data_IF_514685750892
#
_entry.id   IF_514685750892
#
_cell.length_a   1.000
_cell.length_b   1.000
_cell.length_c   1.000
_cell.angle_alpha   90.00
_cell.angle_beta   90.00
_cell.angle_gamma   90.00
#
_symmetry.space_group_name_H-M   'P 1'
#
loop_
_entity.id
_entity.type
_entity.pdbx_description
1 polymer ?
#
# COMPACT_ATOMS: atom_id res chain seq x y z
N UNK A 1 14.79 -0.99 41.05
CA UNK A 1 15.09 -1.11 39.83
C UNK A 1 14.44 -2.24 39.64
N UNK A 2 13.24 -2.37 38.86
CA UNK A 2 12.90 -3.48 38.26
C UNK A 2 13.80 -4.33 36.73
N UNK A 3 14.50 -5.25 37.15
CA UNK A 3 15.58 -6.13 36.14
C UNK A 3 14.58 -6.72 34.74
N UNK A 4 14.54 -5.73 33.88
CA UNK A 4 13.85 -5.84 32.63
C UNK A 4 14.58 -7.34 31.99
N UNK A 5 13.75 -7.88 31.60
CA UNK A 5 14.36 -9.38 30.88
C UNK A 5 14.96 -8.53 29.20
N UNK A 6 16.22 -9.71 29.11
CA UNK A 6 16.85 -9.46 28.30
C UNK A 6 16.05 -9.19 26.70
N UNK A 7 14.60 -10.21 26.97
CA UNK A 7 14.02 -9.88 25.54
C UNK A 7 13.26 -8.44 25.57
N UNK A 8 12.58 -8.14 26.64
CA UNK A 8 12.52 -7.15 26.29
C UNK A 8 13.14 -5.88 26.30
N UNK A 9 14.13 -5.86 26.33
CA UNK A 9 15.63 -4.98 26.08
C UNK A 9 15.64 -4.92 24.64
N UNK A 10 15.46 -6.21 24.00
CA UNK A 10 15.33 -6.61 22.67
C UNK A 10 14.51 -5.94 21.62
N UNK A 11 13.44 -6.00 22.08
CA UNK A 11 12.00 -5.58 21.83
C UNK A 11 11.87 -4.15 21.59
N UNK A 12 12.64 -3.47 22.84
CA UNK A 12 12.30 -1.97 23.06
C UNK A 12 13.48 -1.31 21.57
N UNK A 13 15.02 -2.18 21.79
CA UNK A 13 15.95 -1.85 21.23
C UNK A 13 15.23 -1.79 19.76
N UNK A 14 14.41 -3.20 18.89
CA UNK A 14 13.96 -3.13 17.57
C UNK A 14 12.99 -1.99 17.16
N UNK A 15 12.59 -1.38 18.17
CA UNK A 15 11.65 -0.70 18.05
C UNK A 15 12.66 0.76 17.99
N UNK A 16 13.12 1.13 18.46
CA UNK A 16 14.00 2.33 18.50
C UNK A 16 14.71 1.94 16.78
N UNK A 17 15.67 1.35 16.24
CA UNK A 17 16.00 0.85 15.30
C UNK A 17 14.87 0.92 14.27
N UNK A 18 13.88 0.41 13.86
CA UNK A 18 12.83 0.66 13.01
C UNK A 18 12.20 2.27 13.35
N UNK A 19 12.42 2.71 14.00
CA UNK A 19 11.81 4.07 13.89
C UNK A 19 13.31 4.92 13.45
N UNK A 20 14.40 4.87 13.60
CA UNK A 20 15.26 5.62 12.99
C UNK A 20 15.51 5.23 11.33
N UNK A 21 15.51 3.94 11.01
CA UNK A 21 15.21 3.75 10.15
C UNK A 21 14.12 4.30 9.01
N UNK A 22 12.87 4.41 9.72
CA UNK A 22 11.91 4.78 9.13
C UNK A 22 12.18 6.49 8.81
N UNK A 23 12.40 7.21 10.04
CA UNK A 23 12.85 8.70 9.64
C UNK A 23 13.78 8.96 8.77
N UNK A 24 14.98 8.28 8.87
CA UNK A 24 15.83 8.20 7.94
C UNK A 24 15.65 8.27 6.11
N UNK A 25 14.55 7.20 5.94
CA UNK A 25 14.19 6.45 4.47
C UNK A 25 12.88 7.37 4.23
N UNK A 26 12.30 8.52 5.29
CA UNK A 26 10.97 9.24 4.89
C UNK A 26 11.69 10.45 4.95
N UNK A 27 13.53 10.70 4.99
CA UNK A 27 13.72 11.83 4.72
C UNK A 27 13.31 13.12 5.63
N UNK A 28 12.99 13.01 6.87
CA UNK A 28 12.19 13.66 8.16
C UNK A 28 13.50 14.22 9.26
N UNK A 29 13.67 15.59 9.22
CA UNK A 29 14.06 16.13 10.31
C UNK A 29 13.50 15.46 11.58
N UNK A 30 13.93 16.74 12.98
CA UNK A 30 13.75 16.12 14.21
C UNK A 30 12.13 16.96 14.35
N UNK A 31 11.73 18.03 13.59
CA UNK A 31 11.07 18.71 13.40
C UNK A 31 9.20 18.06 13.05
N UNK A 32 10.04 16.87 12.21
CA UNK A 32 9.03 16.06 11.53
C UNK A 32 8.46 15.08 12.30
N UNK A 33 8.99 14.24 13.54
CA UNK A 33 8.80 13.89 14.33
C UNK A 33 8.24 13.90 15.62
N UNK A 34 6.80 13.59 15.47
CA UNK A 34 6.31 13.74 16.99
C UNK A 34 6.16 12.57 17.68
N UNK A 35 6.66 12.63 18.92
CA UNK A 35 6.40 11.32 19.92
C UNK A 35 5.24 11.72 20.91
N UNK A 36 4.23 10.99 20.57
CA UNK A 36 2.84 10.72 21.10
C UNK A 36 3.17 10.30 22.77
N UNK A 37 2.96 10.30 23.83
CA UNK A 37 3.71 10.09 25.10
C UNK A 37 5.22 9.04 25.23
N UNK A 38 5.42 10.62 24.81
CA UNK A 38 6.99 11.18 25.40
C UNK A 38 7.38 10.36 26.45
N UNK A 39 8.15 9.35 26.72
CA UNK A 39 8.96 9.22 27.70
C UNK A 39 10.04 10.42 27.63
N UNK A 40 9.81 11.43 28.39
CA UNK A 40 10.97 12.57 29.02
C UNK A 40 11.73 12.19 29.87
N UNK A 41 13.33 12.57 29.55
CA UNK A 41 14.05 12.27 30.68
C UNK A 41 15.04 13.28 30.74
N UNK A 42 15.27 13.64 31.94
CA UNK A 42 16.42 14.51 32.64
C UNK A 42 17.92 13.46 32.66
N UNK A 43 18.02 13.24 31.69
CA UNK A 43 19.64 13.14 31.41
C UNK A 43 20.50 11.18 31.86
N UNK A 44 19.26 10.56 32.07
CA UNK A 44 19.82 9.17 33.08
C UNK A 44 18.92 8.52 32.93
N UNK A 45 19.01 7.04 31.76
CA UNK A 45 18.24 6.20 31.41
C UNK A 45 17.71 5.14 32.58
N UNK A 46 16.71 5.64 32.65
CA UNK A 46 15.68 4.94 33.58
C UNK A 46 14.40 4.28 32.95
N UNK A 47 13.65 3.41 32.48
CA UNK A 47 12.53 3.19 31.42
C UNK A 47 11.85 2.49 32.51
N UNK A 48 10.99 3.37 33.59
CA UNK A 48 9.61 3.08 34.12
C UNK A 48 8.45 3.43 33.16
N UNK A 49 7.53 2.07 32.54
CA UNK A 49 6.71 2.05 31.62
C UNK A 49 5.59 2.17 32.61
N UNK A 50 4.97 3.70 32.56
CA UNK A 50 3.40 3.39 33.35
C UNK A 50 2.72 2.17 32.85
N UNK A 51 2.28 1.39 33.38
CA UNK A 51 1.36 0.38 33.25
C UNK A 51 0.20 1.22 32.71
N UNK A 52 0.05 0.87 31.10
CA UNK A 52 -1.33 1.70 30.73
C UNK A 52 -0.56 2.05 29.18
N UNK A 53 0.47 3.20 29.36
CA UNK A 53 0.47 3.70 27.98
C UNK A 53 1.42 3.57 27.12
N UNK A 54 1.11 3.78 26.24
CA UNK A 54 1.57 3.78 24.40
C UNK A 54 2.96 4.16 23.92
N UNK A 55 3.96 4.13 23.61
CA UNK A 55 5.07 4.75 22.49
C UNK A 55 4.52 4.52 21.29
N UNK A 56 4.55 6.07 20.94
CA UNK A 56 3.67 6.70 19.55
C UNK A 56 4.45 7.17 18.50
N UNK A 57 4.97 6.92 17.79
CA UNK A 57 5.82 7.71 16.88
C UNK A 57 4.94 8.24 15.20
N UNK A 58 5.25 9.54 15.20
CA UNK A 58 4.11 9.77 14.13
C UNK A 58 5.32 10.67 13.31
N UNK A 59 4.97 10.42 11.78
CA UNK A 59 6.56 10.87 10.58
C UNK A 59 5.47 11.37 10.23
N UNK A 60 5.24 13.29 9.99
CA UNK A 60 4.69 14.02 9.40
C UNK A 60 5.77 14.92 9.16
N UNK A 61 5.34 15.64 7.48
CA UNK A 61 6.24 16.87 6.85
C UNK A 61 5.10 17.28 5.97
N UNK A 62 5.18 18.86 6.71
CA UNK A 62 4.14 20.01 5.96
C UNK A 62 2.97 19.97 6.61
N UNK A 63 2.48 18.83 7.99
CA UNK A 63 1.21 18.91 8.23
C UNK A 63 0.56 17.59 7.27
N UNK A 64 1.34 17.02 6.39
CA UNK A 64 0.93 15.94 5.98
C UNK A 64 1.67 14.31 7.03
N UNK A 65 0.51 13.03 7.14
CA UNK A 65 0.68 12.46 7.70
C UNK A 65 1.65 11.16 6.86
N UNK A 66 2.65 10.85 7.04
CA UNK A 66 3.27 9.85 6.04
C UNK A 66 3.57 8.44 6.75
N UNK A 67 3.99 8.43 8.35
CA UNK A 67 4.13 7.31 8.75
C UNK A 67 3.84 7.31 10.09
N UNK A 68 3.28 6.44 10.61
CA UNK A 68 3.08 5.91 12.07
C UNK A 68 3.37 4.59 12.93
N UNK A 69 4.48 4.53 13.85
CA UNK A 69 4.93 3.72 14.29
C UNK A 69 4.91 3.47 15.96
N UNK A 70 4.21 2.13 16.00
CA UNK A 70 3.59 1.96 17.20
C UNK A 70 4.06 0.57 18.18
N UNK A 71 4.93 1.05 19.66
CA UNK A 71 5.08 -0.24 19.91
C UNK A 71 4.03 -0.81 20.90
N UNK A 72 4.13 -2.17 21.01
CA UNK A 72 2.67 -3.00 21.99
C UNK A 72 1.85 -2.07 22.18
N UNK A 73 1.19 -2.20 20.85
CA UNK A 73 -0.28 -1.62 20.82
C UNK A 73 -1.29 -2.86 21.92
N UNK A 74 -2.13 -1.91 22.60
CA UNK A 74 -3.14 -3.27 22.94
C UNK A 74 -4.79 -3.35 22.26
N UNK A 75 -4.91 -4.40 22.34
CA UNK A 75 -6.99 -4.32 22.16
C UNK A 75 -7.42 -3.46 22.75
N UNK A 76 -8.03 -2.17 22.49
CA UNK A 76 -8.82 -1.70 23.04
C UNK A 76 -10.28 -2.66 23.30
N UNK A 77 -10.67 -3.29 24.44
CA UNK A 77 -11.70 -4.32 24.51
C UNK A 77 -12.58 -3.61 25.66
N UNK A 78 -12.12 -1.99 25.62
CA UNK A 78 -13.28 -1.09 26.81
C UNK A 78 -13.50 0.02 26.10
N UNK A 79 -15.02 0.35 26.40
CA UNK A 79 -15.10 1.93 25.92
C UNK A 79 -14.35 2.84 26.90
N UNK A 80 -14.22 3.75 26.02
CA UNK A 80 -13.58 5.01 26.89
C UNK A 80 -11.98 4.94 26.72
N UNK A 81 -11.06 4.91 26.14
CA UNK A 81 -9.66 5.45 25.76
C UNK A 81 -9.38 5.70 24.44
N UNK A 82 -9.37 7.11 24.32
CA UNK A 82 -8.98 7.86 23.23
C UNK A 82 -7.56 8.09 22.99
N UNK A 83 -6.59 6.81 23.06
CA UNK A 83 -5.70 6.79 22.82
C UNK A 83 -4.70 5.53 22.63
N UNK A 84 -5.65 4.47 22.63
CA UNK A 84 -5.08 3.52 21.30
C UNK A 84 -4.88 3.73 20.15
N UNK A 85 -3.98 2.84 19.14
CA UNK A 85 -4.71 3.35 17.73
C UNK A 85 -6.42 2.65 17.75
N UNK A 86 -6.81 3.74 17.03
CA UNK A 86 -8.55 3.75 17.28
C UNK A 86 -9.43 2.43 16.98
N UNK A 87 -8.36 1.95 15.69
CA UNK A 87 -9.12 1.35 14.76
C UNK A 87 -8.55 -0.55 14.88
N UNK A 88 -7.31 -0.73 15.94
CA UNK A 88 -7.32 -2.35 15.16
C UNK A 88 -7.94 -3.44 16.11
N UNK A 89 -8.21 -3.79 15.29
CA UNK A 89 -9.80 -5.49 15.93
C UNK A 89 -9.17 -6.68 15.63
N UNK A 90 -9.06 -7.12 17.07
CA UNK A 90 -8.88 -8.67 16.84
C UNK A 90 -9.90 -9.42 17.13
N UNK A 91 -11.17 -10.05 15.90
CA UNK A 91 -12.23 -11.01 16.38
C UNK A 91 -11.81 -12.13 17.41
N UNK A 92 -10.85 -12.57 17.53
CA UNK A 92 -10.89 -13.91 18.28
C UNK A 92 -9.88 -13.55 19.66
N UNK A 93 -8.78 -14.38 19.38
CA UNK A 93 -7.61 -14.90 20.41
C UNK A 93 -6.78 -13.68 20.67
N UNK A 94 -6.56 -12.81 21.28
CA UNK A 94 -5.30 -11.56 21.73
C UNK A 94 -4.42 -12.09 21.14
N UNK A 95 -3.69 -11.17 19.96
CA UNK A 95 -3.03 -10.88 18.84
C UNK A 95 -2.11 -9.51 19.87
N UNK A 96 -1.06 -9.98 19.67
CA UNK A 96 -0.13 -8.40 20.17
C UNK A 96 1.28 -8.67 19.88
N UNK A 97 1.00 -7.65 18.37
CA UNK A 97 2.31 -7.73 17.53
C UNK A 97 3.23 -7.00 18.74
N UNK A 98 4.64 -6.36 18.34
CA UNK A 98 5.84 -5.94 19.55
C UNK A 98 5.50 -4.57 18.60
N UNK A 99 5.96 -4.39 17.27
CA UNK A 99 6.20 -3.13 16.17
C UNK A 99 4.60 -3.35 15.60
N UNK A 100 4.30 -1.65 15.42
CA UNK A 100 3.24 -2.12 14.22
C UNK A 100 3.71 -0.65 13.08
N UNK A 101 3.99 -0.62 12.05
CA UNK A 101 4.38 0.42 10.86
C UNK A 101 3.35 0.32 10.37
N UNK A 102 2.32 1.65 10.04
CA UNK A 102 1.68 1.98 9.26
C UNK A 102 2.44 2.89 8.19
N UNK A 103 2.17 2.94 7.02
CA UNK A 103 2.47 3.92 6.00
C UNK A 103 0.99 4.29 5.59
N UNK A 104 1.06 5.74 5.32
CA UNK A 104 0.15 6.39 5.05
C UNK A 104 0.34 6.96 3.45
N UNK A 105 -0.64 6.71 2.28
CA UNK A 105 -0.59 6.73 0.70
C UNK A 105 -1.81 7.14 0.93
N UNK A 106 -1.49 8.12 -0.35
CA UNK A 106 -2.37 8.87 -0.94
C UNK A 106 -2.42 8.58 -2.27
N UNK A 107 -1.76 7.62 -3.17
CA UNK A 107 -2.02 7.70 -4.54
C UNK A 107 -3.01 6.65 -5.02
N UNK A 108 -3.86 6.41 -4.26
CA UNK A 108 -5.01 5.26 -4.59
C UNK A 108 -6.59 5.78 -4.00
N UNK A 109 -5.98 6.25 -2.59
CA UNK A 109 -7.06 6.65 -1.93
C UNK A 109 -6.50 7.67 -0.54
N UNK A 110 -7.36 8.34 -0.68
CA UNK A 110 -6.71 9.78 0.36
C UNK A 110 -6.73 9.57 1.55
N UNK A 111 -5.46 8.76 2.61
CA UNK A 111 -5.44 8.59 3.96
C UNK A 111 -5.65 6.97 3.75
N UNK A 112 -4.82 6.23 2.80
CA UNK A 112 -4.87 4.79 2.97
C UNK A 112 -3.94 4.21 3.68
N UNK A 113 -4.16 3.42 4.66
CA UNK A 113 -3.33 3.02 5.54
C UNK A 113 -2.29 1.03 5.43
N UNK A 114 -0.91 1.28 5.23
CA UNK A 114 -0.69 0.41 4.64
C UNK A 114 0.23 -0.53 5.97
N UNK A 115 -0.58 -1.09 7.08
CA UNK A 115 -0.08 -2.04 8.07
C UNK A 115 1.07 -3.08 7.72
N UNK A 116 2.30 -3.15 8.76
CA UNK A 116 3.04 -3.79 8.67
C UNK A 116 3.58 -4.32 9.96
N UNK A 117 3.72 -5.43 10.31
CA UNK A 117 3.67 -5.98 11.68
C UNK A 117 5.13 -6.16 11.69
N UNK A 118 5.55 -6.18 13.22
CA UNK A 118 7.15 -6.79 13.29
C UNK A 118 7.41 -7.05 14.34
N UNK A 119 7.98 -8.28 14.89
CA UNK A 119 7.89 -8.96 15.93
C UNK A 119 9.21 -9.19 16.79
N UNK A 120 9.55 -9.12 17.77
CA UNK A 120 10.89 -8.98 18.15
C UNK A 120 11.22 -10.46 18.71
N UNK A 121 11.69 -11.12 18.63
CA UNK A 121 12.56 -12.56 18.83
C UNK A 121 13.95 -12.77 19.44
N UNK A 122 13.77 -12.50 20.85
CA UNK A 122 15.39 -13.03 21.11
C UNK A 122 16.16 -14.40 21.06
N UNK A 123 16.02 -15.13 20.51
CA UNK A 123 16.38 -16.48 20.15
C UNK A 123 16.67 -17.07 18.48
N UNK A 124 17.29 -17.76 18.22
CA UNK A 124 17.58 -18.65 16.96
C UNK A 124 17.37 -20.22 17.42
N UNK A 125 17.11 -20.57 16.35
CA UNK A 125 16.51 -21.72 16.48
C UNK A 125 17.06 -22.78 15.30
N UNK A 126 18.26 -22.06 14.75
CA UNK A 126 19.16 -22.88 13.69
C UNK A 126 19.90 -22.47 13.05
N UNK A 127 20.74 -23.01 12.24
CA UNK A 127 21.57 -22.35 10.98
C UNK A 127 21.87 -23.08 9.62
N UNK A 128 21.23 -22.48 8.80
CA UNK A 128 21.51 -23.02 7.28
C UNK A 128 22.48 -22.13 6.41
N UNK A 129 23.06 -22.93 5.73
CA UNK A 129 24.27 -22.67 4.91
C UNK A 129 24.65 -21.65 5.69
N UNK A 130 25.34 -21.12 7.19
CA UNK A 130 26.14 -20.07 7.36
C UNK A 130 25.53 -18.97 7.74
N UNK A 131 24.05 -18.81 8.00
CA UNK A 131 23.10 -18.21 8.14
C UNK A 131 21.98 -18.77 9.45
N UNK A 132 21.72 -17.63 10.18
CA UNK A 132 21.05 -18.20 11.25
C UNK A 132 19.91 -18.06 10.96
N UNK A 133 18.78 -18.77 11.62
CA UNK A 133 17.02 -19.17 11.47
C UNK A 133 16.63 -18.47 12.34
N UNK A 134 15.44 -17.96 12.33
CA UNK A 134 14.39 -17.14 13.54
C UNK A 134 13.71 -18.82 13.43
N UNK A 135 12.87 -18.53 14.73
CA UNK A 135 12.16 -19.37 15.33
C UNK A 135 10.75 -19.39 14.33
N UNK A 136 10.85 -21.18 13.99
CA UNK A 136 9.77 -21.50 12.90
C UNK A 136 8.19 -21.59 13.50
N UNK A 137 7.99 -21.15 14.81
CA UNK A 137 6.79 -20.80 15.88
C UNK A 137 6.87 -19.65 15.71
N UNK A 138 7.62 -18.61 15.86
CA UNK A 138 7.48 -17.16 15.52
C UNK A 138 7.28 -17.16 13.95
N UNK A 139 7.57 -17.51 12.97
CA UNK A 139 7.09 -17.46 11.62
C UNK A 139 5.52 -17.50 11.31
N UNK A 140 4.87 -19.02 12.52
CA UNK A 140 3.77 -19.27 12.03
C UNK A 140 2.98 -18.24 12.76
N UNK A 141 3.55 -17.72 13.70
CA UNK A 141 2.51 -16.26 14.85
C UNK A 141 2.80 -15.70 13.63
N UNK A 142 3.56 -14.93 12.64
CA UNK A 142 2.88 -14.05 11.71
C UNK A 142 2.27 -14.26 10.61
N UNK A 143 1.69 -15.42 10.14
CA UNK A 143 0.62 -15.72 9.66
C UNK A 143 -0.41 -15.77 10.35
N UNK A 144 -0.94 -15.98 11.81
CA UNK A 144 -1.74 -15.59 12.70
C UNK A 144 -2.04 -13.90 12.66
N UNK A 145 -1.30 -13.11 12.82
CA UNK A 145 -1.08 -11.91 13.13
C UNK A 145 -1.76 -11.34 11.96
N UNK A 146 -1.29 -11.64 10.57
CA UNK A 146 -1.54 -11.28 9.23
C UNK A 146 -3.15 -11.38 9.24
N UNK A 147 -3.64 -12.87 9.69
CA UNK A 147 -4.62 -13.10 9.24
C UNK A 147 -5.98 -13.03 10.41
N UNK A 148 -5.80 -12.51 11.35
CA UNK A 148 -6.54 -12.39 12.46
C UNK A 148 -6.48 -11.18 13.12
N UNK A 149 -5.77 -10.04 12.32
CA UNK A 149 -5.53 -9.07 12.56
C UNK A 149 -6.33 -7.61 11.40
N UNK A 150 -7.39 -6.74 11.95
CA UNK A 150 -7.94 -6.32 11.01
C UNK A 150 -8.11 -4.48 11.88
N UNK A 151 -8.30 -3.86 11.03
CA UNK A 151 -8.54 -2.27 11.28
C UNK A 151 -10.12 -1.59 10.70
N UNK A 152 -10.79 -1.45 12.05
CA UNK A 152 -12.32 -0.95 11.86
C UNK A 152 -12.10 0.51 11.10
N UNK A 153 -12.33 0.96 10.04
CA UNK A 153 -12.94 2.20 9.53
C UNK A 153 -14.19 2.88 10.41
N UNK A 154 -14.32 3.70 11.24
CA UNK A 154 -15.50 4.11 11.76
C UNK A 154 -16.42 4.63 10.74
N UNK A 155 -16.26 4.89 9.40
CA UNK A 155 -17.26 5.93 8.34
C UNK A 155 -17.77 4.87 7.58
N UNK A 156 -17.08 3.59 7.26
CA UNK A 156 -17.65 2.42 6.69
C UNK A 156 -17.69 1.43 7.48
N UNK A 157 -19.07 0.84 7.34
CA UNK A 157 -19.81 -0.73 7.89
C UNK A 157 -18.54 -2.21 8.00
N UNK A 158 -17.58 -1.79 7.11
CA UNK A 158 -16.53 -2.81 5.94
C UNK A 158 -15.68 -2.84 7.09
N UNK A 159 -15.02 -4.05 7.92
CA UNK A 159 -13.61 -4.31 7.91
C UNK A 159 -13.13 -4.46 6.39
N UNK A 160 -11.97 -3.85 6.74
CA UNK A 160 -10.93 -2.80 5.49
C UNK A 160 -9.91 -3.80 6.15
N UNK A 161 -9.09 -4.97 5.34
CA UNK A 161 -8.09 -5.40 5.58
C UNK A 161 -6.64 -4.96 5.68
N UNK A 162 -6.18 -4.13 6.59
CA UNK A 162 -5.22 -3.24 6.17
C UNK A 162 -3.59 -3.52 6.31
N UNK A 163 -3.82 -5.05 7.00
CA UNK A 163 -2.21 -5.49 7.34
C UNK A 163 -1.82 -6.12 5.81
N UNK A 164 -1.07 -6.00 5.60
CA UNK A 164 -0.33 -6.73 4.61
C UNK A 164 0.97 -7.32 4.59
N UNK A 165 1.57 -7.35 5.59
CA UNK A 165 2.74 -8.41 5.77
C UNK A 165 3.28 -8.40 7.14
N UNK A 166 4.01 -8.97 7.77
CA UNK A 166 4.62 -9.58 8.95
C UNK A 166 6.09 -10.08 9.21
N UNK A 167 6.73 -9.78 9.83
CA UNK A 167 8.55 -9.72 9.92
C UNK A 167 8.64 -10.22 10.89
N UNK A 168 9.62 -11.09 11.38
CA UNK A 168 10.69 -11.52 12.05
C UNK A 168 11.80 -10.62 12.42
N UNK A 169 12.17 -10.02 13.75
CA UNK A 169 13.35 -9.30 13.99
C UNK A 169 13.87 -9.83 15.03
N UNK A 170 15.16 -10.91 14.92
CA UNK A 170 16.05 -11.95 15.33
C UNK A 170 17.26 -11.59 15.44
N UNK A 171 18.00 -11.85 16.47
CA UNK A 171 19.78 -11.47 17.16
C UNK A 171 20.46 -12.51 15.68
N UNK A 172 19.89 -12.71 14.81
CA UNK A 172 20.97 -13.86 13.67
C UNK A 172 21.62 -13.52 13.28
N UNK A 173 23.00 -14.21 12.73
CA UNK A 173 24.20 -13.32 11.78
C UNK A 173 24.08 -14.41 10.69
N UNK A 174 25.01 -14.08 10.04
CA UNK A 174 25.23 -14.35 8.62
C UNK A 174 25.51 -13.57 7.27
N UNK A 175 26.30 -13.85 6.65
CA UNK A 175 26.98 -13.29 5.44
C UNK A 175 25.57 -12.52 4.63
N UNK A 176 25.51 -11.33 4.35
CA UNK A 176 24.37 -10.65 3.53
C UNK A 176 24.12 -11.26 2.41
N UNK A 177 25.21 -11.50 1.78
CA UNK A 177 24.30 -12.43 0.43
C UNK A 177 23.60 -13.67 0.67
N UNK A 178 24.49 -14.51 1.74
CA UNK A 178 23.76 -15.56 2.53
C UNK A 178 22.68 -15.28 2.79
N UNK A 179 22.15 -14.15 3.72
CA UNK A 179 20.82 -13.70 3.80
C UNK A 179 19.50 -13.76 3.23
N UNK A 180 20.09 -12.98 1.79
CA UNK A 180 19.44 -12.36 1.07
C UNK A 180 18.74 -13.85 0.12
N UNK A 181 19.62 -14.80 0.39
CA UNK A 181 19.00 -16.16 -0.45
C UNK A 181 18.20 -16.88 0.50
N UNK A 182 18.27 -16.58 2.12
CA UNK A 182 17.94 -17.59 2.73
C UNK A 182 16.02 -18.27 2.39
N UNK A 183 16.01 -19.33 2.97
CA UNK A 183 14.52 -19.25 3.26
C UNK A 183 13.56 -18.42 3.28
N UNK A 184 13.70 -17.94 4.61
CA UNK A 184 12.94 -16.88 5.50
C UNK A 184 12.91 -15.24 4.84
N UNK A 185 13.98 -14.88 4.59
CA UNK A 185 13.91 -13.66 3.26
C UNK A 185 13.49 -13.76 2.10
N UNK A 186 13.16 -15.08 1.28
CA UNK A 186 12.82 -15.13 0.15
C UNK A 186 11.38 -15.04 0.29
N UNK A 187 11.01 -15.73 1.05
CA UNK A 187 9.39 -15.54 1.60
C UNK A 187 8.75 -14.37 1.84
N UNK A 188 9.57 -12.96 1.59
CA UNK A 188 8.97 -11.71 1.90
C UNK A 188 8.15 -11.51 0.43
N UNK A 189 8.57 -11.24 -0.18
CA UNK A 189 8.77 -11.38 -1.81
C UNK A 189 7.60 -12.24 -2.39
N UNK A 190 7.34 -13.66 -1.82
CA UNK A 190 6.64 -14.61 -2.03
C UNK A 190 5.06 -14.09 -0.87
N UNK A 191 5.15 -13.73 -0.20
CA UNK A 191 3.60 -13.95 0.74
C UNK A 191 3.59 -12.78 1.73
N UNK A 192 4.56 -11.60 2.06
CA UNK A 192 4.80 -11.21 2.71
C UNK A 192 5.17 -10.92 4.30
N UNK A 193 5.37 -12.19 3.93
CA UNK A 193 5.77 -13.07 5.76
C UNK A 193 7.27 -13.54 6.04
N UNK A 194 8.08 -13.25 6.53
CA UNK A 194 9.57 -13.31 6.84
C UNK A 194 10.33 -12.77 7.74
N UNK A 195 11.55 -12.81 7.75
CA UNK A 195 12.31 -12.53 9.26
C UNK A 195 13.87 -11.92 8.40
N UNK A 196 14.20 -10.71 9.26
CA UNK A 196 15.48 -9.97 9.15
C UNK A 196 16.50 -10.25 10.17
N UNK A 197 17.54 -10.51 10.24
CA UNK A 197 18.54 -10.48 11.47
C UNK A 197 18.79 -9.29 11.64
N UNK A 198 18.52 -8.92 12.91
CA UNK A 198 18.78 -6.85 13.45
C UNK A 198 19.45 -7.10 14.47
N UNK A 199 20.86 -6.91 14.88
CA UNK A 199 21.14 -6.98 16.10
C UNK A 199 22.16 -5.75 16.45
N UNK A 200 22.31 -5.00 17.56
CA UNK A 200 23.72 -3.91 17.47
C UNK A 200 24.78 -4.15 16.81
N UNK A 201 25.53 -2.84 16.14
CA UNK A 201 26.60 -2.91 15.92
C UNK A 201 26.69 -3.79 14.16
N UNK A 202 25.70 -4.25 13.55
CA UNK A 202 25.72 -4.99 12.34
C UNK A 202 25.24 -4.26 11.09
N UNK A 203 25.94 -3.79 10.49
CA UNK A 203 25.64 -2.50 9.79
C UNK A 203 24.98 -3.01 8.42
N UNK A 204 25.42 -4.28 8.35
CA UNK A 204 25.27 -4.86 6.78
C UNK A 204 24.06 -5.43 7.00
N UNK A 205 23.70 -6.53 7.41
CA UNK A 205 22.31 -6.72 8.00
C UNK A 205 21.52 -5.84 8.44
N UNK A 206 21.73 -4.96 8.70
CA UNK A 206 20.55 -3.57 8.95
C UNK A 206 20.21 -3.51 7.49
N UNK A 207 21.05 -2.95 6.74
CA UNK A 207 20.81 -2.93 5.49
C UNK A 207 19.71 -3.95 4.43
N UNK A 208 19.28 -4.68 4.85
CA UNK A 208 18.24 -5.70 4.44
C UNK A 208 17.38 -4.99 4.60
N UNK A 209 16.91 -4.76 6.22
CA UNK A 209 15.66 -4.64 6.38
C UNK A 209 15.30 -2.29 5.88
N UNK A 210 16.63 -1.76 5.85
CA UNK A 210 16.60 -0.41 5.59
C UNK A 210 16.15 -0.45 4.06
N UNK A 211 16.44 -1.40 2.81
CA UNK A 211 16.12 -1.08 1.91
C UNK A 211 14.50 -1.98 1.89
N UNK A 212 14.46 -2.93 2.54
CA UNK A 212 13.18 -2.99 2.10
C UNK A 212 12.34 -2.00 3.02
N UNK A 213 12.35 -1.12 4.09
CA UNK A 213 11.26 -0.09 4.27
C UNK A 213 11.30 0.49 3.37
N UNK A 214 12.27 1.19 2.45
CA UNK A 214 12.80 1.81 1.76
C UNK A 214 11.59 1.31 0.19
N UNK A 215 11.54 -0.02 -0.14
CA UNK A 215 10.94 -0.42 -0.85
C UNK A 215 8.98 -0.05 -0.67
N UNK A 216 9.13 -0.72 0.73
CA UNK A 216 7.60 -0.48 1.40
C UNK A 216 6.99 1.50 1.08
N UNK A 217 8.29 1.98 1.22
CA UNK A 217 8.12 3.68 1.35
C UNK A 217 7.45 4.11 -0.35
N UNK A 218 8.23 3.52 -1.44
CA UNK A 218 8.50 3.57 -2.55
C UNK A 218 7.49 3.17 -3.13
N UNK A 219 6.93 1.61 -2.87
CA UNK A 219 6.11 1.02 -3.68
C UNK A 219 5.07 1.72 -3.65
N UNK A 220 4.10 1.26 -5.32
CA UNK A 220 2.74 2.07 -5.23
C UNK A 220 1.60 1.42 -4.26
N UNK A 221 0.59 2.14 -4.35
CA UNK A 221 -0.32 1.20 -3.41
C UNK A 221 -1.14 0.12 -4.61
N UNK A 222 -1.44 0.33 -5.53
CA UNK A 222 -1.34 -0.70 -6.34
C UNK A 222 -1.00 -2.05 -6.23
N UNK A 223 0.16 -1.78 -6.28
CA UNK A 223 1.66 -3.03 -6.55
C UNK A 223 1.60 -3.97 -5.02
N UNK A 224 1.55 -2.68 -3.84
CA UNK A 224 1.37 -3.66 -2.37
C UNK A 224 -0.04 -4.29 -2.54
N UNK A 225 -0.36 -3.90 -2.78
CA UNK A 225 -2.43 -4.89 -3.01
C UNK A 225 -2.34 -6.22 -3.90
N UNK A 226 -1.82 -5.85 -4.94
CA UNK A 226 -1.79 -6.84 -5.79
C UNK A 226 -0.99 -8.28 -5.55
N UNK A 227 -0.07 -7.55 -4.55
CA UNK A 227 1.08 -9.06 -4.20
C UNK A 227 0.41 -9.19 -2.81
N UNK A 228 -0.60 -8.92 -1.99
CA UNK A 228 -1.19 -9.37 -0.96
C UNK A 228 -2.51 -10.59 -1.58
N UNK A 229 -1.84 -11.45 -1.37
CA UNK A 229 -2.49 -13.55 -1.62
C UNK A 229 -3.66 -12.79 -0.98
N UNK A 230 -4.98 -12.96 -1.91
CA UNK A 230 -6.58 -12.46 -1.86
C UNK A 230 -6.68 -13.96 -1.00
N UNK A 231 -6.74 -13.73 0.66
CA UNK A 231 -7.39 -15.14 1.29
C UNK A 231 -8.93 -15.18 1.76
N UNK A 232 -9.59 -16.02 0.93
CA UNK A 232 -10.84 -16.54 0.89
C UNK A 232 -11.60 -15.49 1.12
N UNK A 233 -12.14 -14.64 0.45
CA UNK A 233 -13.49 -13.98 0.34
C UNK A 233 -13.39 -12.56 1.24
N UNK A 234 -12.44 -11.90 1.59
CA UNK A 234 -12.20 -10.49 1.82
C UNK A 234 -11.09 -9.85 0.99
N UNK A 235 -11.92 -8.96 0.27
CA UNK A 235 -11.51 -7.73 -0.81
C UNK A 235 -10.97 -6.42 -0.33
N UNK A 236 -9.55 -6.37 -0.36
CA UNK A 236 -9.46 -4.72 0.26
C UNK A 236 -10.23 -3.83 -1.01
N UNK A 237 -11.06 -3.51 -0.71
CA UNK A 237 -11.91 -2.13 -1.67
C UNK A 237 -10.69 -0.90 -2.10
N UNK A 238 -9.70 -1.13 -2.78
CA UNK A 238 -9.03 0.01 -2.75
C UNK A 238 -9.61 0.31 -4.77
N UNK A 239 -9.73 1.35 -4.75
CA UNK A 239 -9.62 2.34 -6.10
C UNK A 239 -10.13 1.63 -6.83
N UNK A 240 -10.90 0.55 -6.85
CA UNK A 240 -11.82 -0.08 -7.58
C UNK A 240 -12.26 0.49 -8.51
N UNK A 241 -12.43 1.63 -8.73
CA UNK A 241 -12.90 2.51 -10.48
C UNK A 241 -11.79 2.31 -11.27
N UNK A 242 -12.91 2.11 -12.36
CA UNK A 242 -12.50 2.09 -13.94
C UNK A 242 -12.93 2.94 -15.09
N UNK A 243 -12.73 3.72 -15.49
CA UNK A 243 -13.12 4.02 -16.46
C UNK A 243 -13.08 3.78 -17.97
N UNK A 244 -14.10 3.24 -18.83
CA UNK A 244 -13.47 2.73 -19.56
C UNK A 244 -13.68 3.71 -21.31
N UNK A 245 -13.52 4.24 -21.63
CA UNK A 245 -13.54 5.42 -22.38
C UNK A 245 -13.30 4.85 -24.27
N UNK A 246 -14.11 5.64 -24.93
CA UNK A 246 -14.11 4.88 -26.14
C UNK A 246 -12.97 5.79 -26.92
N UNK A 247 -12.33 4.84 -27.62
CA UNK A 247 -11.35 5.00 -28.51
C UNK A 247 -11.76 4.43 -30.21
N UNK A 248 -11.94 5.65 -30.74
CA UNK A 248 -11.80 5.84 -32.01
C UNK A 248 -10.85 6.06 -33.14
N UNK A 249 -11.40 5.59 -34.18
CA UNK A 249 -10.16 5.26 -35.19
C UNK A 249 -9.05 6.40 -36.25
N UNK A 250 -10.16 7.55 -35.41
CA UNK A 250 -9.67 9.17 -35.94
C UNK A 250 -8.82 9.83 -34.71
N UNK A 251 -8.65 8.78 -33.52
CA UNK A 251 -7.62 9.53 -32.69
C UNK A 251 -6.27 8.88 -32.94
N UNK A 252 -5.24 10.11 -32.57
CA UNK A 252 -4.00 9.89 -32.99
C UNK A 252 -3.33 8.90 -32.08
N UNK A 253 -3.71 8.63 -30.92
CA UNK A 253 -3.17 7.31 -30.44
C UNK A 253 -4.16 6.40 -30.56
N UNK A 254 -4.65 6.07 -31.57
CA UNK A 254 -4.93 4.63 -31.80
C UNK A 254 -4.44 3.39 -31.82
N UNK A 255 -3.42 3.31 -32.80
CA UNK A 255 -2.10 2.49 -32.76
C UNK A 255 -1.45 2.46 -31.50
N UNK A 256 -1.32 3.29 -30.66
CA UNK A 256 -0.44 3.18 -29.88
C UNK A 256 -1.21 2.36 -28.18
N UNK A 257 -2.85 2.73 -28.72
CA UNK A 257 -3.92 1.77 -27.55
C UNK A 257 -3.83 0.60 -27.84
N UNK A 258 -3.95 -0.18 -29.43
CA UNK A 258 -3.71 -1.23 -29.83
C UNK A 258 -2.50 -1.66 -29.41
N UNK A 259 -1.30 -1.40 -29.45
CA UNK A 259 0.35 -1.65 -29.19
C UNK A 259 0.38 -1.37 -27.32
N UNK A 260 -0.36 -1.13 -27.03
CA UNK A 260 -0.35 -0.87 -25.61
C UNK A 260 0.53 0.20 -24.99
N UNK A 261 1.32 1.41 -25.79
CA UNK A 261 2.29 2.71 -25.55
C UNK A 261 1.69 3.28 -25.43
N UNK A 262 0.12 3.49 -25.30
CA UNK A 262 -0.27 5.04 -25.12
C UNK A 262 0.14 5.35 -23.61
N UNK A 263 -0.13 7.16 -24.05
CA UNK A 263 0.22 8.12 -22.66
C UNK A 263 -0.40 9.03 -22.83
N UNK A 264 -1.57 9.10 -23.59
CA UNK A 264 -2.57 10.45 -23.71
C UNK A 264 -3.83 9.85 -23.78
N UNK A 265 -5.37 9.73 -23.42
CA UNK A 265 -6.41 10.06 -23.60
C UNK A 265 -7.21 11.43 -23.33
N UNK A 266 -8.14 11.36 -24.46
CA UNK A 266 -8.73 12.55 -24.37
C UNK A 266 -10.29 12.41 -24.47
N UNK A 267 -11.17 13.06 -24.00
CA UNK A 267 -12.60 12.86 -23.35
C UNK A 267 -13.05 13.34 -25.19
N UNK A 268 -14.35 13.09 -25.17
CA UNK A 268 -15.60 14.00 -26.12
C UNK A 268 -15.69 15.22 -25.39
N UNK A 269 -16.51 15.88 -26.12
CA UNK A 269 -16.72 17.30 -26.14
C UNK A 269 -17.96 17.51 -24.17
N UNK A 270 -18.42 16.14 -24.21
CA UNK A 270 -19.28 16.17 -22.88
C UNK A 270 -18.58 14.74 -22.07
N UNK A 271 -18.27 15.50 -20.48
CA UNK A 271 -17.89 14.75 -19.77
C UNK A 271 -18.60 14.56 -18.37
N UNK A 272 -19.23 13.27 -17.70
CA UNK A 272 -20.40 13.84 -16.89
C UNK A 272 -19.69 14.60 -15.51
N UNK A 273 -20.71 15.41 -15.20
CA UNK A 273 -20.39 16.00 -14.03
C UNK A 273 -20.53 15.04 -12.68
N UNK A 274 -20.86 13.81 -12.91
CA UNK A 274 -21.10 12.64 -12.14
C UNK A 274 -19.69 11.65 -11.79
N UNK A 275 -18.90 11.81 -12.51
CA UNK A 275 -17.76 10.97 -12.46
C UNK A 275 -16.62 11.98 -11.51
N UNK A 276 -16.59 12.19 -10.43
CA UNK A 276 -15.49 12.63 -9.56
C UNK A 276 -13.97 12.20 -9.71
N UNK A 277 -13.36 13.23 -10.72
CA UNK A 277 -12.31 13.29 -11.38
C UNK A 277 -10.99 12.73 -10.13
N UNK A 278 -11.45 13.23 -8.97
CA UNK A 278 -10.07 12.94 -8.01
C UNK A 278 -9.86 11.45 -7.53
N UNK A 279 -11.19 10.42 -7.77
CA UNK A 279 -11.57 9.19 -7.43
C UNK A 279 -11.21 8.37 -8.95
N UNK A 280 -10.46 9.07 -10.06
CA UNK A 280 -10.59 8.18 -10.94
C UNK A 280 -9.09 7.90 -11.00
N UNK A 281 -8.78 6.17 -11.17
CA UNK A 281 -7.55 6.02 -11.25
C UNK A 281 -7.20 5.17 -12.13
N UNK A 282 -7.87 4.37 -12.97
CA UNK A 282 -7.79 3.43 -13.76
C UNK A 282 -8.42 3.69 -14.90
N UNK A 283 -7.66 3.36 -16.45
CA UNK A 283 -8.55 3.56 -18.08
C UNK A 283 -8.21 2.63 -18.57
N UNK A 284 -9.28 2.23 -19.06
CA UNK A 284 -9.38 0.91 -20.05
C UNK A 284 -9.93 1.61 -21.35
N UNK A 285 -9.09 1.34 -22.50
CA UNK A 285 -9.25 1.89 -23.74
C UNK A 285 -10.79 0.97 -24.38
N UNK A 286 -11.80 1.29 -24.89
CA UNK A 286 -12.52 0.57 -25.50
C UNK A 286 -12.41 0.98 -27.30
N UNK A 287 -11.83 -0.49 -28.06
CA UNK A 287 -11.16 0.44 -29.10
C UNK A 287 -12.90 0.13 -29.90
N UNK A 288 -13.26 0.80 -30.48
CA UNK A 288 -15.11 0.46 -31.29
C UNK A 288 -15.17 -0.49 -31.85
N UNK A 289 -15.60 -0.97 -31.68
CA UNK A 289 -16.17 -2.76 -32.70
C UNK A 289 -15.26 -3.79 -32.04
N UNK A 290 -14.50 -3.80 -30.89
CA UNK A 290 -13.24 -4.41 -30.99
C UNK A 290 -13.25 -4.63 -29.76
N UNK A 291 -13.29 -3.89 -28.93
CA UNK A 291 -13.36 -4.69 -27.01
C UNK A 291 -12.31 -3.18 -26.18
N UNK A 292 -12.41 -4.30 -25.23
CA UNK A 292 -11.52 -3.42 -23.91
C UNK A 292 -10.71 -4.37 -23.98
N UNK A 293 -9.39 -4.45 -22.93
CA UNK A 293 -8.28 -5.31 -23.35
C UNK A 293 -7.43 -4.58 -22.26
N UNK A 294 -6.68 -3.59 -22.54
CA UNK A 294 -5.76 -3.44 -21.53
C UNK A 294 -5.90 -2.38 -20.44
N UNK A 295 -5.24 -2.02 -19.47
CA UNK A 295 -5.37 -1.17 -18.57
C UNK A 295 -4.03 0.45 -18.21
N UNK A 296 -4.55 1.05 -17.80
CA UNK A 296 -3.67 2.25 -17.67
C UNK A 296 -3.69 3.19 -16.34
N UNK A 297 -2.85 3.33 -15.88
CA UNK A 297 -3.09 4.29 -14.74
C UNK A 297 -3.10 5.97 -15.41
N UNK A 298 -4.04 6.43 -14.67
CA UNK A 298 -4.47 7.49 -15.33
C UNK A 298 -3.08 8.42 -13.99
N UNK A 299 -2.51 8.97 -14.28
CA UNK A 299 -1.31 9.78 -13.67
C UNK A 299 -1.15 10.94 -13.32
N UNK A 300 -2.20 11.38 -14.01
CA UNK A 300 -2.70 13.35 -14.12
C UNK A 300 -4.16 13.47 -14.85
N UNK A 301 -4.74 14.36 -14.53
CA UNK A 301 -6.09 14.92 -15.39
C UNK A 301 -5.75 16.31 -15.34
N UNK A 302 -5.95 16.73 -16.70
CA UNK A 302 -5.93 18.38 -17.04
C UNK A 302 -7.36 18.37 -18.20
N UNK A 303 -7.38 19.59 -18.39
CA UNK A 303 -8.42 19.94 -19.31
C UNK A 303 -7.42 21.14 -20.96
N UNK A 304 -7.87 20.29 -21.74
CA UNK A 304 -7.13 20.84 -23.16
C UNK A 304 -8.21 21.04 -24.08
N UNK A 305 -7.54 22.05 -24.89
CA UNK A 305 -8.77 22.31 -26.41
C UNK A 305 -8.74 20.66 -26.94
N UNK A 306 -9.34 21.08 -28.11
CA UNK A 306 -9.69 20.51 -28.80
C UNK A 306 -8.84 20.63 -29.99
N UNK A 307 -8.42 21.54 -30.17
CA UNK A 307 -7.18 21.69 -30.64
C UNK A 307 -5.95 21.26 -30.39
N UNK A 308 -5.35 20.63 -29.39
CA UNK A 308 -4.51 20.35 -28.52
C UNK A 308 -4.46 18.84 -28.96
N UNK A 309 -5.53 18.20 -28.28
CA UNK A 309 -6.27 17.10 -28.62
C UNK A 309 -5.58 16.38 -30.00
N UNK A 310 -6.19 16.74 -31.11
CA UNK A 310 -6.88 16.08 -32.36
C UNK A 310 -5.03 16.72 -33.35
N UNK A 311 -4.07 17.34 -32.57
CA UNK A 311 -3.08 18.28 -33.08
C UNK A 311 -3.08 19.07 -34.20
N UNK A 312 -4.39 19.49 -34.47
CA UNK A 312 -4.93 20.45 -35.62
C UNK A 312 -4.64 21.76 -35.84
N UNK A 313 -4.43 22.52 -36.87
CA UNK A 313 -3.87 23.74 -37.00
C UNK A 313 -5.49 24.57 -37.10
N UNK A 314 -6.48 23.95 -37.34
CA UNK A 314 -7.80 24.51 -37.52
C UNK A 314 -8.21 25.80 -36.55
N UNK A 315 -8.83 26.79 -36.68
CA UNK A 315 -8.84 27.93 -35.49
C UNK A 315 -10.87 27.80 -35.81
N UNK A 316 -11.33 26.76 -35.66
CA UNK A 316 -13.14 27.50 -35.48
C UNK A 316 -13.44 27.38 -34.33
N UNK A 317 -14.72 27.02 -34.27
CA UNK A 317 -15.10 27.26 -32.84
C UNK A 317 -15.42 25.94 -32.33
N UNK A 318 -15.05 24.45 -33.21
CA UNK A 318 -15.10 23.12 -32.55
C UNK A 318 -13.59 23.25 -31.78
N UNK A 319 -12.27 23.40 -32.48
CA UNK A 319 -11.18 23.66 -32.29
C UNK A 319 -10.74 24.33 -30.72
N UNK A 320 -11.76 25.34 -29.99
CA UNK A 320 -11.86 26.02 -29.21
C UNK A 320 -12.23 25.51 -27.99
N UNK A 321 -13.06 24.12 -28.01
CA UNK A 321 -14.06 23.38 -27.43
C UNK A 321 -13.03 22.75 -25.79
N UNK A 322 -13.42 22.52 -25.36
CA UNK A 322 -12.63 22.20 -23.86
C UNK A 322 -13.06 20.83 -23.56
N UNK A 323 -11.69 19.88 -23.21
CA UNK A 323 -11.93 18.32 -23.04
C UNK A 323 -11.15 18.15 -21.75
N UNK A 324 -11.62 16.87 -21.55
CA UNK A 324 -10.58 16.60 -20.17
C UNK A 324 -9.46 15.41 -20.97
N UNK A 325 -8.14 15.24 -20.68
CA UNK A 325 -7.07 14.22 -21.27
C UNK A 325 -6.93 13.89 -19.95
N UNK A 326 -6.15 12.65 -20.09
CA UNK A 326 -5.59 11.75 -19.05
C UNK A 326 -4.36 11.32 -19.64
N UNK A 327 -3.52 12.22 -18.84
CA UNK A 327 -2.17 11.10 -18.60
C UNK A 327 -2.17 10.04 -18.61
N UNK A 328 -1.41 9.02 -19.48
CA UNK A 328 -1.56 7.05 -18.63
C UNK A 328 -0.37 6.94 -19.33
N UNK A 329 -0.41 6.09 -18.37
CA UNK A 329 0.61 4.77 -18.02
C UNK A 329 0.44 3.38 -18.06
N UNK A 330 0.81 2.41 -19.20
CA UNK A 330 0.61 1.26 -19.21
C UNK A 330 0.86 0.35 -17.95
N UNK A 331 -0.27 -0.24 -17.39
CA UNK A 331 -0.22 -1.31 -16.00
C UNK A 331 -0.08 -2.31 -16.57
N UNK A 332 -1.19 -3.12 -17.17
CA UNK A 332 -1.30 -4.10 -17.51
C UNK A 332 -2.18 -5.27 -18.96
N UNK A 333 -2.34 -6.09 -19.28
CA UNK A 333 -3.25 -6.38 -19.66
C UNK A 333 -4.36 -7.33 -18.95
N UNK A 334 -5.18 -6.71 -18.80
CA UNK A 334 -6.32 -7.76 -18.01
C UNK A 334 -7.24 -8.54 -18.56
N UNK A 335 -7.34 -9.01 -20.21
CA UNK A 335 -7.87 -9.91 -21.00
C UNK A 335 -6.75 -10.23 -21.84
N UNK A 336 -6.23 -11.89 -22.03
CA UNK A 336 -5.28 -12.21 -23.09
C UNK A 336 -5.97 -11.91 -24.56
N UNK A 337 -7.32 -11.64 -24.76
CA UNK A 337 -7.84 -11.00 -26.05
C UNK A 337 -8.45 -9.91 -25.71
N UNK A 338 -8.96 -8.88 -26.79
CA UNK A 338 -9.71 -8.03 -26.58
C UNK A 338 -10.93 -8.74 -26.18
N UNK A 339 -11.85 -8.35 -25.27
CA UNK A 339 -13.41 -8.60 -25.07
C UNK A 339 -14.62 -7.50 -25.48
N UNK A 340 -15.48 -7.59 -26.15
CA UNK A 340 -16.79 -7.19 -25.84
C UNK A 340 -17.09 -6.57 -24.77
N UNK A 341 -17.60 -5.28 -25.16
CA UNK A 341 -18.05 -4.93 -23.98
C UNK A 341 -19.77 -4.71 -24.43
N UNK A 342 -20.93 -4.18 -23.17
CA UNK A 342 -22.05 -4.16 -23.62
C UNK A 342 -22.17 -2.67 -23.69
N UNK A 343 -22.14 -1.68 -24.97
CA UNK A 343 -22.69 -0.77 -25.34
C UNK A 343 -23.59 0.28 -25.24
N UNK A 344 -24.55 -0.73 -24.80
CA UNK A 344 -25.57 0.25 -24.15
C UNK A 344 -25.70 0.83 -22.67
N UNK A 345 -25.02 0.13 -21.76
CA UNK A 345 -24.14 0.89 -20.15
C UNK A 345 -23.37 2.27 -20.43
N UNK A 346 -23.05 2.62 -22.11
CA UNK A 346 -22.06 4.10 -22.06
C UNK A 346 -22.74 5.00 -21.80
N UNK A 347 -22.61 5.86 -20.53
CA UNK A 347 -23.30 7.25 -20.64
C UNK A 347 -22.74 8.03 -22.06
N UNK A 348 -24.11 8.34 -22.27
CA UNK A 348 -24.12 9.36 -23.39
C UNK A 348 -22.82 8.61 -24.81
N UNK A 349 -22.95 7.42 -24.89
CA UNK A 349 -22.17 6.82 -25.86
C UNK A 349 -20.64 6.55 -25.76
N UNK A 350 -19.67 6.99 -24.80
CA UNK A 350 -18.60 7.61 -24.64
C UNK A 350 -17.47 6.78 -23.46
N UNK A 351 -18.26 6.60 -22.52
CA UNK A 351 -17.46 5.66 -21.66
C UNK A 351 -18.72 4.98 -20.38
N UNK A 352 -17.97 4.55 -20.11
CA UNK A 352 -18.45 3.67 -19.06
C UNK A 352 -17.89 3.60 -17.37
N UNK A 353 -18.83 4.04 -16.61
CA UNK A 353 -18.26 4.29 -15.14
C UNK A 353 -18.53 2.53 -14.32
N UNK A 354 -17.01 2.07 -13.76
CA UNK A 354 -17.67 1.19 -13.05
C UNK A 354 -16.04 0.61 -12.36
N UNK A 355 -16.03 -0.75 -11.84
CA UNK A 355 -15.03 -0.95 -11.47
C UNK A 355 -14.42 -2.07 -11.77
N UNK A 356 -13.66 -2.98 -11.25
CA UNK A 356 -12.71 -4.55 -11.67
C UNK A 356 -13.98 -5.21 -11.72
N UNK A 357 -14.20 -5.43 -10.24
CA UNK A 357 -14.71 -6.23 -10.02
C UNK A 357 -16.56 -6.52 -10.77
N UNK A 358 -17.08 -5.02 -11.25
CA UNK A 358 -17.98 -4.99 -12.13
C UNK A 358 -17.83 -5.15 -13.08
N UNK A 359 -16.60 -5.20 -14.21
CA UNK A 359 -16.34 -5.23 -15.58
C UNK A 359 -17.14 -6.56 -16.22
N UNK A 360 -17.13 -7.67 -15.68
CA UNK A 360 -17.84 -9.41 -16.24
C UNK A 360 -19.35 -8.59 -16.48
N UNK A 361 -20.11 -7.69 -15.97
CA UNK A 361 -21.28 -6.93 -16.08
C UNK A 361 -21.24 -6.29 -17.20
N UNK A 362 -20.03 -5.36 -17.37
CA UNK A 362 -19.85 -4.48 -18.65
C UNK A 362 -19.41 -5.43 -19.87
N UNK A 363 -19.08 -6.48 -19.78
CA UNK A 363 -18.96 -7.76 -21.01
C UNK A 363 -19.70 -7.69 -21.61
N UNK A 364 -20.06 -7.74 -22.95
CA UNK A 364 -20.95 -8.38 -23.85
C UNK A 364 -21.56 -9.47 -23.19
N UNK A 365 -23.03 -10.17 -23.11
CA UNK A 365 -23.53 -11.43 -22.84
C UNK A 365 -23.40 -12.21 -24.69
N UNK A 366 -22.46 -13.46 -24.61
CA UNK A 366 -22.42 -14.17 -25.96
C UNK A 366 -23.75 -14.82 -25.70
N UNK A 367 -24.47 -14.57 -26.38
CA UNK A 367 -26.06 -15.16 -26.64
C UNK A 367 -26.58 -16.20 -27.74
#
# INVERSE_FOLDING_TARGET
MQTKDIATLYEIWCFIEVSHIVKEQLHLGDEDVEHRNRMEMNGIFSWELGKGEHSRILFRKDGIELAELVYNPKNADKENDNVGMKNLVVPTVPQKPDIVLQLTKNDLQQGMKMTYLFDAKYRIDGRDNGVDTPPEDAINQMHRYRDAIYYKDYDANALKKEVIGGYILFPGDGDPDGVAVSKFYKTIKEVNIGAFPLRPKDVENRKLLENFIEELIQAKSYETIAHVIPQKGTYVEVGNRVLIGLVKEDNIQYQAFADGTATLYYTGKQFPTTIALQDLHFFMPYIKGQGVRDVYEITKVRTITSKEAKQTDEDDADSKALRLAFELKYVRKQYANLQPIDTTRMIGYTFVDTTFEKLEECMATNK
#
